data_IF_904118068414
#
_entry.id   IF_904118068414
#
_cell.length_a   1.000
_cell.length_b   1.000
_cell.length_c   1.000
_cell.angle_alpha   90.00
_cell.angle_beta   90.00
_cell.angle_gamma   90.00
#
_symmetry.space_group_name_H-M   'P 1'
#
loop_
_entity.id
_entity.type
_entity.pdbx_description
1 polymer ?
#
# COMPACT_ATOMS: atom_id res chain seq x y z
N UNK A 1 -74.92 27.67 22.99
CA UNK A 1 -75.75 26.56 21.85
C UNK A 1 -74.84 25.41 22.14
N UNK A 2 -74.78 24.67 23.42
CA UNK A 2 -75.67 23.19 22.82
C UNK A 2 -74.90 22.05 22.52
N UNK A 3 -75.79 21.03 22.98
CA UNK A 3 -75.39 19.48 22.64
C UNK A 3 -73.53 19.31 23.47
N UNK A 4 -73.71 17.85 24.34
CA UNK A 4 -74.54 17.37 25.17
C UNK A 4 -73.63 16.06 25.63
N UNK A 5 -74.12 15.90 26.91
CA UNK A 5 -73.87 15.34 28.16
C UNK A 5 -73.84 13.36 27.21
N UNK A 6 -73.54 12.57 27.89
CA UNK A 6 -72.95 12.15 29.34
C UNK A 6 -72.34 11.15 29.77
N UNK A 7 -72.19 11.16 31.10
CA UNK A 7 -71.83 9.91 32.28
C UNK A 7 -70.96 8.88 32.11
N UNK A 8 -70.28 8.41 33.30
CA UNK A 8 -70.24 8.26 34.44
C UNK A 8 -69.08 7.38 35.16
N UNK A 9 -68.74 7.51 36.34
CA UNK A 9 -67.96 6.47 37.32
C UNK A 9 -68.18 5.46 37.25
N UNK A 10 -67.46 4.17 37.55
CA UNK A 10 -67.37 2.75 38.56
C UNK A 10 -66.10 2.53 38.54
N UNK A 11 -65.51 1.96 39.76
CA UNK A 11 -64.86 1.33 40.76
C UNK A 11 -65.18 0.11 40.96
N UNK A 12 -64.72 -0.64 40.79
CA UNK A 12 -64.74 -2.00 41.99
C UNK A 12 -63.15 -2.84 41.58
N UNK A 13 -62.65 -2.93 42.65
CA UNK A 13 -61.52 -4.22 43.30
C UNK A 13 -60.90 -4.96 42.28
N UNK A 14 -59.58 -4.97 43.06
CA UNK A 14 -58.81 -6.30 43.23
C UNK A 14 -59.27 -7.52 43.29
N UNK A 15 -58.11 -8.66 42.57
CA UNK A 15 -58.44 -9.61 43.32
C UNK A 15 -57.20 -10.08 42.92
N UNK A 16 -56.61 -10.51 44.13
CA UNK A 16 -55.05 -11.28 44.21
C UNK A 16 -55.17 -12.77 43.94
N UNK A 17 -54.55 -13.09 43.08
CA UNK A 17 -53.83 -14.71 43.02
C UNK A 17 -52.61 -15.18 42.48
N UNK A 18 -51.29 -14.88 43.64
CA UNK A 18 -50.67 -16.04 43.78
C UNK A 18 -49.81 -16.81 42.73
N UNK A 19 -48.16 -16.42 43.50
CA UNK A 19 -46.75 -16.90 43.25
C UNK A 19 -46.48 -17.77 42.05
N UNK A 20 -45.69 -17.71 41.30
CA UNK A 20 -44.92 -18.76 40.79
C UNK A 20 -44.01 -17.95 39.79
N UNK A 21 -42.77 -18.38 39.79
CA UNK A 21 -41.43 -18.36 39.79
C UNK A 21 -41.15 -18.38 38.08
N UNK A 22 -40.68 -17.27 37.86
CA UNK A 22 -39.29 -16.99 36.94
C UNK A 22 -38.25 -16.11 36.97
N UNK A 23 -36.98 -16.68 37.68
CA UNK A 23 -36.06 -15.96 37.33
C UNK A 23 -35.46 -16.06 36.10
N UNK A 24 -34.92 -14.59 35.98
CA UNK A 24 -34.09 -14.02 34.32
C UNK A 24 -33.36 -12.95 34.82
N UNK A 25 -32.30 -13.61 34.92
CA UNK A 25 -31.04 -13.16 35.43
C UNK A 25 -31.02 -11.56 34.15
N UNK A 26 -31.31 -10.69 34.38
CA UNK A 26 -30.32 -8.97 33.99
C UNK A 26 -28.92 -9.29 34.36
N UNK A 27 -28.26 -10.00 34.15
CA UNK A 27 -26.66 -9.71 33.81
C UNK A 27 -26.41 -9.35 32.73
N UNK A 28 -26.19 -7.91 32.54
CA UNK A 28 -25.97 -7.04 31.23
C UNK A 28 -24.08 -7.65 30.85
N UNK A 29 -24.06 -8.54 30.15
CA UNK A 29 -22.83 -8.99 29.74
C UNK A 29 -22.73 -7.57 29.15
N UNK A 30 -21.96 -6.53 29.46
CA UNK A 30 -20.81 -5.53 28.82
C UNK A 30 -19.86 -6.46 27.86
N UNK A 31 -20.45 -6.71 26.64
CA UNK A 31 -19.31 -7.38 25.75
C UNK A 31 -18.53 -6.42 25.78
N UNK A 32 -17.39 -5.55 26.60
CA UNK A 32 -16.24 -4.97 25.66
C UNK A 32 -15.64 -5.71 24.73
N UNK A 33 -15.91 -5.03 23.71
CA UNK A 33 -15.19 -5.41 22.33
C UNK A 33 -14.01 -4.81 22.90
N UNK A 34 -13.00 -5.60 23.31
CA UNK A 34 -11.53 -5.52 23.34
C UNK A 34 -11.69 -6.28 22.06
N UNK A 35 -11.17 -4.90 21.08
CA UNK A 35 -10.50 -5.43 20.20
C UNK A 35 -8.71 -5.66 20.48
N UNK A 36 -8.83 -7.42 20.26
CA UNK A 36 -7.35 -7.74 20.65
C UNK A 36 -6.27 -6.78 19.45
N UNK A 37 -5.78 -5.94 20.02
CA UNK A 37 -4.55 -5.36 19.35
C UNK A 37 -3.87 -6.83 18.78
N UNK A 38 -4.17 -7.38 17.77
CA UNK A 38 -3.82 -8.46 17.25
C UNK A 38 -1.98 -7.26 16.70
N UNK A 39 -1.14 -7.24 17.22
CA UNK A 39 0.40 -6.71 17.60
C UNK A 39 0.75 -7.31 15.98
N UNK A 40 0.63 -6.17 15.14
CA UNK A 40 0.96 -6.17 13.95
C UNK A 40 2.52 -6.24 13.84
N UNK A 41 3.23 -7.29 13.61
CA UNK A 41 3.76 -8.01 13.55
C UNK A 41 4.77 -7.90 11.87
N UNK A 42 3.93 -7.84 10.98
CA UNK A 42 4.16 -8.19 9.70
C UNK A 42 3.99 -7.17 8.54
N UNK A 43 4.75 -7.46 7.16
CA UNK A 43 4.43 -6.63 6.55
C UNK A 43 3.15 -6.73 5.16
N UNK A 44 1.79 -6.74 5.15
CA UNK A 44 1.00 -7.18 4.74
C UNK A 44 0.51 -6.82 3.69
N UNK A 45 1.18 -5.41 2.52
CA UNK A 45 0.85 -4.49 1.66
C UNK A 45 1.57 -3.70 1.37
N UNK A 46 1.48 -2.85 0.30
CA UNK A 46 2.43 -1.74 -0.32
C UNK A 46 2.62 -0.50 0.68
N UNK A 47 3.85 -0.57 1.11
CA UNK A 47 4.10 0.63 1.95
C UNK A 47 4.35 0.66 3.44
N UNK A 48 4.18 -1.42 3.54
CA UNK A 48 3.89 -1.90 4.81
C UNK A 48 2.63 -1.55 5.81
N UNK A 49 2.44 -1.86 6.96
CA UNK A 49 1.01 -1.86 7.81
C UNK A 49 0.56 -0.69 7.58
N UNK A 50 0.68 0.63 7.58
CA UNK A 50 0.48 1.44 7.54
C UNK A 50 0.69 2.49 6.32
N UNK A 51 1.09 1.81 5.40
CA UNK A 51 1.47 2.49 3.94
C UNK A 51 2.34 3.35 3.74
N UNK A 52 3.24 4.01 5.10
CA UNK A 52 4.17 4.99 4.97
C UNK A 52 5.60 4.60 4.99
N UNK A 53 5.66 3.33 4.89
CA UNK A 53 7.18 3.02 5.07
C UNK A 53 7.87 2.93 5.95
N UNK A 54 7.24 3.08 7.28
CA UNK A 54 7.82 2.91 8.60
C UNK A 54 7.32 1.91 9.19
N UNK A 55 7.96 1.39 9.92
CA UNK A 55 7.90 0.15 11.03
C UNK A 55 8.41 0.11 12.48
N UNK A 56 8.20 -0.03 13.06
CA UNK A 56 8.17 -0.51 14.55
C UNK A 56 9.06 -1.36 14.70
N UNK A 57 9.92 -1.21 15.11
CA UNK A 57 10.96 -2.18 14.96
C UNK A 57 11.63 -3.17 16.21
N UNK A 58 12.49 -3.56 16.66
CA UNK A 58 13.57 -3.63 17.85
C UNK A 58 15.00 -3.23 17.58
N UNK A 59 16.04 -2.98 18.45
CA UNK A 59 17.27 -2.63 18.31
C UNK A 59 17.65 -3.25 16.85
N UNK A 60 17.95 -2.46 15.74
CA UNK A 60 18.90 -2.76 14.53
C UNK A 60 20.41 -1.99 14.79
N UNK A 61 21.32 -2.74 14.01
CA UNK A 61 22.44 -2.37 13.89
C UNK A 61 22.86 -0.80 13.40
N UNK A 62 23.49 -0.23 14.05
CA UNK A 62 23.99 1.26 13.52
C UNK A 62 24.84 1.37 12.73
N UNK A 63 25.72 0.35 12.59
CA UNK A 63 26.98 0.05 11.42
C UNK A 63 26.91 -0.97 10.92
N UNK A 64 27.81 -1.98 10.15
CA UNK A 64 28.09 -2.63 9.21
C UNK A 64 29.34 -2.78 8.88
N UNK A 65 30.01 -4.14 8.58
CA UNK A 65 31.39 -4.18 7.87
C UNK A 65 30.87 -4.09 6.97
N UNK A 66 32.37 -3.80 6.31
CA UNK A 66 32.96 -3.44 4.67
C UNK A 66 32.04 -4.25 3.47
N UNK A 67 31.58 -5.76 4.33
CA UNK A 67 30.94 -6.79 3.42
C UNK A 67 29.24 -6.31 3.34
N UNK A 68 29.02 -5.87 4.34
CA UNK A 68 27.02 -5.05 4.55
C UNK A 68 26.63 -5.98 5.92
N UNK A 69 25.72 -6.12 6.03
CA UNK A 69 25.20 -7.23 6.95
C UNK A 69 24.97 -8.91 6.28
N UNK A 70 24.78 -9.66 7.51
CA UNK A 70 24.76 -11.00 7.42
C UNK A 70 23.75 -11.17 6.56
N UNK A 71 24.41 -11.76 5.11
CA UNK A 71 23.17 -12.73 4.27
C UNK A 71 22.51 -14.01 5.17
N UNK A 72 21.31 -14.03 5.18
CA UNK A 72 20.96 -15.50 5.80
C UNK A 72 20.18 -16.30 4.29
N UNK A 73 20.14 -15.64 3.57
CA UNK A 73 20.02 -16.46 2.63
C UNK A 73 20.18 -15.66 1.12
N UNK A 74 20.44 -16.36 0.30
CA UNK A 74 19.83 -15.57 -1.68
C UNK A 74 19.17 -16.56 -2.23
N UNK A 75 18.38 -16.27 -3.13
CA UNK A 75 17.59 -16.79 -4.29
C UNK A 75 17.47 -16.48 -5.51
N UNK A 76 17.80 -17.30 -6.75
CA UNK A 76 17.38 -17.02 -7.48
C UNK A 76 16.11 -17.15 -8.15
N UNK A 77 15.09 -16.38 -8.51
CA UNK A 77 13.78 -16.48 -9.08
C UNK A 77 13.51 -16.35 -10.32
N UNK A 78 13.11 -15.09 -10.46
CA UNK A 78 12.41 -14.67 -12.04
C UNK A 78 12.38 -13.10 -12.16
N UNK A 79 11.93 -12.94 -13.10
CA UNK A 79 11.76 -11.24 -13.75
C UNK A 79 10.73 -10.51 -12.75
N UNK A 80 11.04 -9.44 -12.45
CA UNK A 80 9.61 -8.64 -11.47
C UNK A 80 10.03 -7.80 -10.69
N UNK A 81 9.29 -6.96 -10.21
CA UNK A 81 10.02 -5.98 -9.24
C UNK A 81 9.01 -6.25 -8.10
N UNK A 82 7.73 -7.37 -8.09
CA UNK A 82 6.80 -7.15 -7.07
C UNK A 82 7.50 -6.82 -5.62
N UNK A 83 6.58 -6.03 -4.73
CA UNK A 83 7.62 -6.13 -3.50
C UNK A 83 7.13 -7.59 -2.89
N UNK A 84 8.17 -7.96 -1.35
CA UNK A 84 7.54 -8.80 -0.46
C UNK A 84 6.96 -8.49 0.49
N UNK A 85 5.75 -9.16 0.72
CA UNK A 85 5.05 -9.21 1.95
C UNK A 85 5.25 -9.99 2.86
N UNK A 86 5.17 -10.09 4.03
CA UNK A 86 5.55 -10.57 5.01
C UNK A 86 4.54 -11.12 5.96
N UNK A 87 4.07 -11.97 6.67
CA UNK A 87 3.25 -12.32 7.54
C UNK A 87 3.60 -13.65 8.66
N UNK A 88 3.89 -13.69 9.65
CA UNK A 88 3.89 -14.86 10.17
C UNK A 88 5.15 -16.03 10.37
N UNK A 89 6.42 -15.42 9.39
CA UNK A 89 7.64 -16.21 9.27
C UNK A 89 7.11 -16.12 7.53
N UNK A 90 6.51 -16.35 6.54
CA UNK A 90 6.01 -16.63 5.42
C UNK A 90 5.87 -15.53 4.58
N UNK A 91 6.96 -14.94 3.48
CA UNK A 91 6.72 -14.03 2.39
C UNK A 91 5.99 -14.15 1.07
N UNK A 92 5.76 -13.09 0.92
CA UNK A 92 4.75 -13.75 -0.44
C UNK A 92 5.05 -12.37 -1.63
N UNK A 93 5.10 -12.79 -2.37
CA UNK A 93 6.24 -12.40 -3.88
C UNK A 93 5.53 -12.58 -5.20
N UNK A 94 5.63 -12.26 -6.24
CA UNK A 94 5.25 -12.40 -7.48
C UNK A 94 6.35 -12.54 -8.46
N UNK A 95 6.69 -12.93 -9.32
CA UNK A 95 7.56 -13.17 -10.40
C UNK A 95 7.19 -14.04 -11.70
N UNK A 96 7.84 -13.43 -12.92
CA UNK A 96 7.37 -14.16 -14.41
C UNK A 96 8.91 -15.11 -14.66
N UNK A 97 8.88 -16.34 -14.71
CA UNK A 97 9.60 -17.43 -15.27
C UNK A 97 10.22 -16.91 -16.58
N UNK A 98 11.52 -17.41 -17.23
CA UNK A 98 12.32 -17.05 -17.94
C UNK A 98 11.84 -17.49 -19.18
N UNK A 99 11.64 -16.74 -20.81
CA UNK A 99 11.06 -17.50 -22.02
C UNK A 99 10.03 -16.61 -22.17
N UNK A 100 10.08 -16.49 -24.10
CA UNK A 100 8.79 -15.81 -24.08
C UNK A 100 7.32 -16.52 -23.64
N UNK A 101 7.10 -18.08 -23.31
CA UNK A 101 5.88 -18.36 -22.96
C UNK A 101 6.04 -18.73 -21.64
N UNK A 102 6.84 -17.66 -20.81
CA UNK A 102 6.85 -17.55 -18.96
C UNK A 102 5.65 -17.54 -18.20
N UNK A 103 5.52 -18.29 -17.72
CA UNK A 103 4.09 -18.09 -16.43
C UNK A 103 4.32 -16.81 -15.07
N UNK A 104 3.64 -16.68 -15.29
CA UNK A 104 3.34 -15.40 -13.84
C UNK A 104 3.14 -16.50 -13.20
N UNK A 105 3.60 -16.45 -11.60
CA UNK A 105 3.82 -16.99 -10.77
C UNK A 105 3.86 -16.12 -9.13
N UNK A 106 2.87 -16.31 -8.56
CA UNK A 106 2.65 -16.51 -6.90
C UNK A 106 3.16 -16.90 -6.38
N UNK A 107 3.68 -16.39 -4.92
CA UNK A 107 5.11 -17.57 -4.73
C UNK A 107 4.77 -17.23 -3.33
N UNK A 108 4.99 -17.93 -2.50
CA UNK A 108 5.22 -18.09 -0.84
C UNK A 108 6.78 -18.62 -0.39
N UNK A 109 6.95 -18.15 0.35
CA UNK A 109 8.40 -18.45 0.67
C UNK A 109 8.21 -18.77 2.20
N UNK A 110 9.33 -19.71 2.81
CA UNK A 110 9.50 -19.52 4.50
C UNK A 110 10.70 -19.01 4.46
N UNK A 111 10.31 -17.82 5.40
CA UNK A 111 11.01 -16.39 5.64
C UNK A 111 12.24 -16.48 6.14
N UNK A 112 12.84 -18.06 7.14
CA UNK A 112 14.16 -17.95 7.39
C UNK A 112 14.77 -18.78 6.25
N UNK A 113 14.41 -20.12 5.77
CA UNK A 113 14.98 -20.31 4.96
C UNK A 113 15.17 -20.46 3.49
N UNK A 114 13.69 -19.16 2.75
CA UNK A 114 13.96 -18.51 1.41
C UNK A 114 13.44 -19.97 0.59
N UNK A 115 12.94 -21.42 1.20
CA UNK A 115 12.39 -22.66 0.21
C UNK A 115 11.09 -22.24 -0.10
N UNK A 116 10.72 -22.59 -1.64
CA UNK A 116 9.13 -22.32 -1.65
C UNK A 116 8.41 -23.28 -0.72
N UNK A 117 7.27 -23.04 -0.25
CA UNK A 117 5.64 -23.03 0.74
C UNK A 117 5.03 -23.84 -0.32
N UNK A 118 4.41 -22.62 -1.36
CA UNK A 118 4.02 -22.89 -2.52
C UNK A 118 4.49 -22.00 -3.50
N UNK A 119 3.68 -22.21 -4.90
CA UNK A 119 3.53 -21.47 -6.00
C UNK A 119 2.57 -21.75 -6.62
N UNK A 120 1.65 -20.27 -7.25
CA UNK A 120 0.59 -20.63 -7.87
C UNK A 120 0.99 -20.12 -9.62
N UNK A 121 1.52 -20.80 -10.57
CA UNK A 121 1.54 -20.63 -11.76
C UNK A 121 0.55 -20.30 -12.46
N UNK A 122 0.30 -19.82 -13.61
CA UNK A 122 -0.94 -19.13 -14.33
C UNK A 122 -0.30 -18.52 -15.69
N UNK A 123 -0.81 -18.90 -16.57
CA UNK A 123 -0.57 -18.43 -17.98
C UNK A 123 -1.06 -16.68 -17.87
N UNK A 124 -0.44 -16.33 -18.11
CA UNK A 124 -0.37 -14.34 -18.64
C UNK A 124 0.34 -13.91 -19.72
N UNK A 125 -0.45 -14.11 -20.95
CA UNK A 125 0.28 -13.22 -22.31
C UNK A 125 -0.04 -12.07 -22.03
N UNK A 126 1.42 -11.16 -22.04
CA UNK A 126 1.36 -9.82 -22.56
C UNK A 126 0.75 -8.99 -23.87
N UNK A 127 0.45 -7.92 -23.61
CA UNK A 127 -0.20 -6.98 -24.73
C UNK A 127 0.99 -6.55 -25.18
N UNK A 128 0.89 -6.61 -27.22
CA UNK A 128 1.55 -6.24 -27.63
C UNK A 128 2.04 -4.31 -27.19
N UNK A 129 1.15 -3.94 -26.50
CA UNK A 129 1.31 -2.54 -25.66
C UNK A 129 2.36 -2.43 -24.52
N UNK A 130 2.24 -3.97 -23.85
CA UNK A 130 3.04 -3.93 -22.81
C UNK A 130 4.28 -3.11 -23.06
N UNK A 131 5.17 -2.37 -22.65
CA UNK A 131 6.49 -2.28 -22.71
C UNK A 131 7.77 -3.15 -21.84
N UNK A 132 7.93 -4.34 -22.32
CA UNK A 132 8.71 -5.26 -21.96
C UNK A 132 10.28 -4.83 -21.28
N UNK A 133 10.55 -4.14 -22.16
CA UNK A 133 12.36 -3.74 -21.92
C UNK A 133 12.60 -3.35 -20.48
N UNK A 134 11.98 -2.80 -19.68
CA UNK A 134 12.05 -2.07 -18.58
C UNK A 134 11.63 -3.62 -17.39
N UNK A 135 11.55 -5.15 -18.02
CA UNK A 135 11.36 -6.26 -17.03
C UNK A 135 9.73 -6.49 -17.57
N UNK A 136 9.75 -7.87 -17.75
CA UNK A 136 8.62 -8.82 -18.10
C UNK A 136 7.50 -9.13 -17.26
N UNK A 137 8.39 -9.08 -15.63
CA UNK A 137 7.61 -9.40 -14.19
C UNK A 137 6.31 -8.89 -14.16
N UNK A 138 5.59 -9.29 -12.65
CA UNK A 138 4.75 -8.58 -12.23
C UNK A 138 5.43 -7.41 -11.31
N UNK A 139 4.73 -6.77 -11.23
CA UNK A 139 5.27 -5.25 -10.28
C UNK A 139 4.37 -5.12 -9.09
N UNK A 140 2.86 -5.35 -9.02
CA UNK A 140 2.08 -5.33 -7.86
C UNK A 140 2.33 -6.27 -6.74
N UNK A 141 2.05 -5.45 -5.52
CA UNK A 141 2.26 -6.27 -4.45
C UNK A 141 1.14 -7.25 -3.96
N UNK A 142 1.36 -7.94 -3.34
CA UNK A 142 0.49 -9.29 -2.78
C UNK A 142 -0.06 -8.62 -1.54
N UNK A 143 -1.27 -8.36 -1.30
CA UNK A 143 -1.86 -7.61 -0.21
C UNK A 143 -2.31 -9.28 0.54
N UNK A 144 -2.04 -9.23 1.96
CA UNK A 144 -2.45 -10.52 3.29
C UNK A 144 -3.26 -9.87 3.59
N UNK A 145 -4.90 -10.43 3.84
CA UNK A 145 -5.73 -10.46 4.55
C UNK A 145 -6.62 -11.30 4.97
N UNK A 146 -7.09 -11.69 6.20
CA UNK A 146 -7.68 -12.68 6.73
C UNK A 146 -6.86 -13.47 6.31
N UNK A 147 -7.28 -15.02 5.74
CA UNK A 147 -6.88 -16.05 5.36
C UNK A 147 -6.48 -15.94 3.81
N UNK A 148 -6.43 -14.94 3.26
CA UNK A 148 -6.21 -14.52 1.73
C UNK A 148 -4.89 -13.83 1.55
N UNK A 149 -4.59 -14.21 0.53
CA UNK A 149 -4.03 -13.45 -0.85
C UNK A 149 -4.34 -12.75 -2.26
N UNK A 150 -3.86 -11.60 -2.37
CA UNK A 150 -4.58 -10.65 -3.25
C UNK A 150 -3.32 -10.49 -4.38
N UNK A 151 -3.76 -11.53 -5.38
CA UNK A 151 -2.40 -10.88 -6.24
C UNK A 151 -3.18 -10.05 -7.93
N UNK A 152 -2.08 -9.17 -8.71
CA UNK A 152 -2.30 -8.83 -9.75
C UNK A 152 -1.24 -9.02 -10.91
N UNK A 153 -1.65 -10.01 -11.48
CA UNK A 153 -0.12 -10.08 -12.82
C UNK A 153 0.11 -8.88 -13.82
N UNK A 154 0.64 -8.74 -14.08
CA UNK A 154 0.91 -7.23 -15.66
C UNK A 154 -0.42 -7.15 -16.38
N UNK A 155 -0.68 -8.29 -16.74
CA UNK A 155 -2.16 -8.21 -17.71
C UNK A 155 -3.22 -8.19 -16.97
N UNK A 156 -3.05 -8.17 -15.84
CA UNK A 156 -4.69 -8.07 -14.76
C UNK A 156 -5.38 -9.11 -14.64
N UNK A 157 -4.49 -9.67 -14.11
CA UNK A 157 -5.00 -11.47 -13.70
C UNK A 157 -4.76 -10.99 -12.19
N UNK A 158 -6.63 -10.84 -11.73
CA UNK A 158 -6.35 -10.52 -10.18
C UNK A 158 -6.70 -12.17 -10.14
N UNK A 159 -5.90 -12.41 -8.54
CA UNK A 159 -6.20 -13.85 -7.79
C UNK A 159 -6.57 -13.40 -6.39
N UNK A 160 -7.83 -13.94 -5.83
CA UNK A 160 -7.56 -14.53 -4.17
C UNK A 160 -7.30 -15.83 -4.06
N UNK A 161 -6.28 -15.66 -3.40
CA UNK A 161 -5.75 -17.21 -3.05
C UNK A 161 -5.29 -17.32 -1.48
N UNK A 162 -6.13 -18.58 -1.18
CA UNK A 162 -5.63 -19.18 -0.10
C UNK A 162 -4.73 -18.93 0.40
N UNK A 163 -4.30 -18.30 1.43
CA UNK A 163 -3.07 -18.12 2.25
C UNK A 163 -2.12 -19.31 2.56
N UNK A 164 -2.56 -20.59 3.14
CA UNK A 164 -2.21 -21.33 3.56
C UNK A 164 -1.48 -22.42 2.51
N UNK A 165 -2.43 -22.38 1.77
CA UNK A 165 -1.83 -23.08 0.23
C UNK A 165 -1.89 -23.41 -1.54
N UNK A 166 -1.97 -21.46 -1.43
CA UNK A 166 -2.32 -21.35 -2.81
C UNK A 166 -2.91 -21.26 -3.79
N UNK A 167 -4.05 -22.05 -3.26
CA UNK A 167 -5.07 -22.61 -4.09
C UNK A 167 -5.96 -21.21 -4.13
N UNK A 168 -6.48 -21.27 -5.86
CA UNK A 168 -7.53 -20.25 -5.86
C UNK A 168 -8.99 -20.42 -5.37
N UNK A 169 -9.10 -19.36 -4.77
CA UNK A 169 -10.59 -19.08 -4.00
C UNK A 169 -11.48 -18.71 -5.20
N UNK A 170 -10.94 -17.42 -5.44
CA UNK A 170 -11.89 -16.57 -6.76
C UNK A 170 -10.35 -16.17 -7.53
N UNK A 171 -11.08 -15.45 -9.11
CA UNK A 171 -10.00 -15.08 -10.09
C UNK A 171 -10.39 -14.46 -10.77
N UNK A 172 -10.56 -13.13 -11.35
CA UNK A 172 -10.93 -12.17 -12.44
C UNK A 172 -9.91 -11.77 -13.61
N UNK A 173 -10.41 -11.43 -14.73
CA UNK A 173 -9.05 -10.95 -15.57
C UNK A 173 -9.85 -9.78 -16.29
N UNK A 174 -8.77 -8.84 -15.29
CA UNK A 174 -9.91 -7.44 -15.29
C UNK A 174 -9.84 -6.59 -16.77
N UNK A 175 -9.18 -7.24 -17.60
CA UNK A 175 -9.21 -6.65 -19.02
C UNK A 175 -10.04 -7.37 -19.66
N UNK A 176 -9.87 -8.17 -19.80
CA UNK A 176 -10.77 -9.96 -20.39
C UNK A 176 -12.37 -9.64 -19.98
N UNK A 177 -12.59 -9.52 -18.77
CA UNK A 177 -14.15 -9.52 -17.92
C UNK A 177 -14.77 -8.07 -17.99
N UNK A 178 -14.04 -6.93 -17.45
CA UNK A 178 -14.40 -5.81 -17.02
C UNK A 178 -14.57 -4.80 -18.31
N UNK A 179 -13.38 -5.34 -19.44
CA UNK A 179 -12.66 -3.87 -19.97
C UNK A 179 -11.95 -2.76 -19.38
N UNK A 180 -11.16 -3.56 -18.20
CA UNK A 180 -9.95 -2.84 -17.97
C UNK A 180 -8.81 -1.79 -18.87
N UNK A 181 -8.02 -1.53 -18.43
CA UNK A 181 -6.87 -0.61 -19.41
C UNK A 181 -5.71 -1.16 -19.41
N UNK A 182 -5.51 -1.35 -20.50
CA UNK A 182 -3.89 -2.44 -20.98
C UNK A 182 -3.12 -0.95 -21.02
N UNK A 183 -2.02 -0.82 -19.26
CA UNK A 183 -1.18 -0.42 -19.22
C UNK A 183 0.08 -0.41 -19.69
N UNK A 184 1.02 0.34 -20.30
CA UNK A 184 1.98 0.42 -20.85
C UNK A 184 3.03 -0.88 -19.92
N UNK A 185 2.64 -0.26 -18.90
CA UNK A 185 3.79 -1.40 -18.10
C UNK A 185 3.31 -2.28 -17.03
N UNK A 186 2.11 -2.65 -17.17
CA UNK A 186 1.21 -3.48 -16.47
C UNK A 186 0.81 -3.06 -15.64
N UNK A 187 -0.48 -3.68 -14.68
CA UNK A 187 -1.32 -3.99 -13.99
C UNK A 187 0.19 -3.66 -12.58
N UNK A 188 0.39 -2.11 -11.54
CA UNK A 188 1.60 -2.66 -10.81
C UNK A 188 0.83 -1.84 -9.34
N UNK A 189 -0.48 -1.41 -9.73
CA UNK A 189 -1.49 -0.96 -8.39
C UNK A 189 -1.36 -2.35 -7.95
N UNK A 190 -1.08 -2.13 -6.58
CA UNK A 190 -1.73 -3.51 -5.70
C UNK A 190 -3.46 -3.44 -5.16
N UNK A 191 -4.07 -4.65 -4.53
CA UNK A 191 -5.21 -4.58 -4.24
C UNK A 191 -5.18 -3.28 -3.09
N UNK A 192 -6.75 -3.30 -2.38
CA UNK A 192 -6.51 -2.28 -1.02
C UNK A 192 -7.58 -3.60 -0.53
N UNK A 193 -7.13 -3.21 0.92
CA UNK A 193 -8.11 -4.56 1.76
C UNK A 193 -9.27 -2.77 2.57
N UNK A 194 -10.67 -2.70 2.92
CA UNK A 194 -11.29 -2.45 3.22
C UNK A 194 -12.99 -3.52 3.26
N UNK A 195 -13.21 -3.40 4.69
CA UNK A 195 -14.60 -4.21 5.08
C UNK A 195 -14.68 -5.30 4.69
N UNK A 196 -15.41 -5.70 4.08
CA UNK A 196 -15.63 -7.17 3.50
C UNK A 196 -15.19 -6.90 2.01
N UNK A 197 -14.42 -6.16 1.24
CA UNK A 197 -14.41 -5.70 0.15
C UNK A 197 -12.59 -6.17 -0.02
N UNK A 198 -12.13 -6.32 -1.45
CA UNK A 198 -11.12 -5.65 -1.64
C UNK A 198 -11.17 -5.06 -2.97
N UNK A 199 -10.56 -3.82 -2.76
CA UNK A 199 -10.77 -2.53 -3.89
C UNK A 199 -9.30 -3.17 -4.96
N UNK A 200 -9.90 -2.68 -6.38
CA UNK A 200 -8.38 -2.97 -7.55
C UNK A 200 -8.98 -1.74 -8.08
N UNK A 201 -7.60 -0.94 -8.99
CA UNK A 201 -7.36 0.02 -9.81
C UNK A 201 -7.87 -1.03 -11.51
N UNK A 202 -8.81 -0.98 -12.20
CA UNK A 202 -9.12 -1.68 -13.24
C UNK A 202 -9.08 -0.80 -14.42
N UNK A 203 -9.19 0.72 -15.05
CA UNK A 203 -9.28 1.05 -15.65
C UNK A 203 -10.69 0.98 -16.33
N UNK A 204 -10.86 1.71 -17.29
CA UNK A 204 -12.01 1.78 -18.15
C UNK A 204 -13.06 2.54 -17.94
N UNK A 205 -14.18 2.59 -18.80
CA UNK A 205 -15.26 3.58 -19.00
C UNK A 205 -16.57 2.86 -18.20
N UNK A 206 -16.79 3.80 -16.87
CA UNK A 206 -17.52 3.13 -15.87
C UNK A 206 -17.45 2.62 -14.59
N UNK A 207 -15.79 2.00 -14.85
CA UNK A 207 -15.20 0.95 -14.04
C UNK A 207 -13.94 1.31 -13.67
N UNK A 208 -13.38 2.72 -13.29
CA UNK A 208 -12.21 2.88 -13.03
C UNK A 208 -11.62 2.56 -12.00
N UNK A 209 -12.48 2.25 -10.91
CA UNK A 209 -12.31 1.47 -9.83
C UNK A 209 -13.16 0.35 -9.53
N UNK A 210 -12.56 -0.43 -9.08
CA UNK A 210 -13.97 -2.04 -8.15
C UNK A 210 -13.50 -2.38 -7.37
N UNK A 211 -14.79 -2.82 -6.56
CA UNK A 211 -14.86 -3.13 -5.68
C UNK A 211 -15.39 -5.22 -5.63
N UNK A 212 -14.53 -6.02 -4.66
CA UNK A 212 -15.33 -7.51 -4.41
C UNK A 212 -14.74 -8.00 -3.69
N UNK A 213 -16.41 -8.94 -3.36
CA UNK A 213 -16.65 -9.00 -2.11
C UNK A 213 -15.57 -10.57 -2.26
N UNK A 214 -14.49 -10.28 -0.81
CA UNK A 214 -13.24 -11.03 -0.26
C UNK A 214 -13.84 -12.84 -0.71
N UNK A 215 -15.01 -12.75 -0.39
CA UNK A 215 -15.54 -14.47 0.18
C UNK A 215 -15.55 -14.94 -1.45
N UNK A 216 -16.11 -14.43 -2.58
CA UNK A 216 -16.16 -15.10 -3.76
C UNK A 216 -16.34 -14.08 -5.14
N UNK A 217 -15.46 -13.40 -4.56
CA UNK A 217 -15.17 -12.11 -5.90
C UNK A 217 -16.68 -11.78 -6.75
N UNK A 218 -17.65 -11.52 -6.09
CA UNK A 218 -18.65 -10.90 -6.86
C UNK A 218 -18.53 -9.28 -6.61
N UNK A 219 -18.15 -8.55 -7.25
CA UNK A 219 -18.40 -7.17 -7.42
C UNK A 219 -19.40 -6.65 -6.77
N UNK A 220 -18.87 -5.71 -5.76
CA UNK A 220 -20.02 -4.87 -4.28
C UNK A 220 -20.40 -3.38 -5.57
N UNK A 221 -19.61 -3.03 -5.83
CA UNK A 221 -19.67 -1.63 -6.85
C UNK A 221 -18.60 -1.07 -7.75
N UNK A 222 -18.75 -0.86 -8.78
CA UNK A 222 -17.45 -0.57 -9.85
C UNK A 222 -18.20 1.22 -10.22
N UNK A 223 -17.37 1.91 -10.18
CA UNK A 223 -17.39 3.38 -10.41
C UNK A 223 -16.31 4.14 -10.63
N UNK A 224 -16.35 5.35 -11.56
CA UNK A 224 -16.32 6.60 -11.66
C UNK A 224 -14.93 6.22 -13.64
N UNK A 225 -14.77 7.16 -13.85
CA UNK A 225 -13.88 7.37 -15.48
C UNK A 225 -12.70 7.62 -15.28
N UNK A 226 -11.75 7.71 -14.23
CA UNK A 226 -10.54 7.90 -14.54
C UNK A 226 -10.02 7.64 -15.63
N UNK A 227 -8.82 8.07 -16.04
CA UNK A 227 -7.74 7.25 -16.75
C UNK A 227 -6.72 6.48 -15.57
N UNK A 228 -6.38 5.79 -16.13
CA UNK A 228 -5.66 4.88 -15.15
C UNK A 228 -4.29 5.03 -14.64
N UNK A 229 -3.79 4.45 -13.60
CA UNK A 229 -2.06 4.62 -13.28
C UNK A 229 -1.59 3.81 -12.58
N UNK A 230 -0.33 3.91 -11.78
CA UNK A 230 -0.23 2.76 -11.11
C UNK A 230 0.30 2.88 -10.05
N UNK A 231 0.05 3.89 -9.08
CA UNK A 231 -0.06 4.25 -7.56
C UNK A 231 -1.08 3.22 -7.02
N UNK A 232 -1.16 2.63 -5.84
CA UNK A 232 -1.77 1.72 -4.96
C UNK A 232 -2.36 2.70 -4.28
N UNK A 233 -3.55 2.14 -4.37
CA UNK A 233 -5.03 2.95 -3.56
C UNK A 233 -4.67 2.62 -2.05
N UNK A 234 -5.23 3.97 -1.12
CA UNK A 234 -4.73 3.74 0.51
C UNK A 234 -5.81 4.74 1.03
N UNK A 235 -5.77 4.38 2.38
CA UNK A 235 -7.60 4.44 2.80
C UNK A 235 -6.32 6.12 3.92
N UNK A 236 -6.96 6.82 3.99
CA UNK A 236 -6.67 8.08 4.99
C UNK A 236 -8.44 8.24 5.32
N UNK A 237 -7.94 8.90 7.30
CA UNK A 237 -9.16 9.13 8.01
C UNK A 237 -8.71 10.53 8.36
N UNK A 238 -9.50 11.40 7.66
CA UNK A 238 -9.74 12.83 7.46
C UNK A 238 -11.04 13.20 8.94
N UNK A 239 -10.53 13.45 9.76
CA UNK A 239 -11.90 14.44 10.57
C UNK A 239 -13.07 13.11 11.31
N UNK A 240 -12.85 11.70 11.00
CA UNK A 240 -13.50 10.58 11.46
C UNK A 240 -14.25 10.13 10.15
N UNK A 241 -13.92 10.12 9.37
CA UNK A 241 -14.09 10.09 7.89
C UNK A 241 -13.02 9.12 6.99
N UNK A 242 -13.01 7.91 6.99
CA UNK A 242 -12.31 6.89 5.66
C UNK A 242 -12.63 7.23 4.18
N UNK A 243 -11.53 8.09 3.90
CA UNK A 243 -11.26 8.64 2.56
C UNK A 243 -10.46 7.16 1.41
N UNK A 244 -10.62 6.61 0.29
CA UNK A 244 -9.78 5.94 -0.40
C UNK A 244 -8.94 6.93 -1.63
N UNK A 245 -7.68 7.25 -1.09
CA UNK A 245 -7.21 8.17 -1.70
C UNK A 245 -6.78 7.05 -3.32
N UNK A 246 -7.25 7.50 -4.51
CA UNK A 246 -6.50 7.28 -5.66
C UNK A 246 -5.66 7.97 -6.55
N UNK A 247 -4.55 8.03 -6.35
CA UNK A 247 -3.85 8.65 -7.64
C UNK A 247 -3.89 7.81 -9.10
N UNK A 248 -4.78 8.73 -9.71
CA UNK A 248 -5.00 8.43 -10.97
C UNK A 248 -4.05 9.24 -11.74
N UNK A 249 -4.10 9.10 -13.85
CA UNK A 249 -3.44 9.69 -14.22
C UNK A 249 -3.42 11.29 -14.43
N UNK A 250 -4.45 11.60 -14.30
CA UNK A 250 -4.25 13.06 -14.36
C UNK A 250 -4.77 14.01 -13.41
N UNK A 251 -5.42 13.34 -12.42
CA UNK A 251 -5.75 13.54 -10.82
C UNK A 251 -5.35 12.68 -9.50
N UNK A 252 -5.12 13.54 -7.92
CA UNK A 252 -5.34 12.80 -7.03
C UNK A 252 -7.13 13.04 -6.74
N UNK A 253 -7.63 11.59 -6.73
CA UNK A 253 -9.21 11.36 -6.02
C UNK A 253 -9.08 10.53 -5.17
N UNK A 254 -10.21 11.38 -3.75
CA UNK A 254 -10.68 10.98 -2.91
C UNK A 254 -12.22 10.19 -2.95
N UNK A 255 -12.20 8.81 -2.62
CA UNK A 255 -13.65 8.48 -2.92
C UNK A 255 -14.05 7.88 -1.24
N UNK A 256 -15.45 7.32 -1.42
CA UNK A 256 -15.87 6.82 -0.34
C UNK A 256 -15.80 4.94 -0.69
N UNK A 257 -15.03 4.46 0.05
CA UNK A 257 -14.27 3.20 -0.49
C UNK A 257 -15.77 1.96 -0.11
N UNK A 258 -16.34 2.50 0.81
CA UNK A 258 -17.94 1.87 0.64
C UNK A 258 -18.91 1.36 -0.49
N UNK A 259 -18.47 2.64 -1.23
CA UNK A 259 -19.71 2.49 -2.42
C UNK A 259 -19.22 3.39 -3.74
N UNK A 260 -17.46 3.59 -3.68
CA UNK A 260 -16.66 4.41 -4.87
C UNK A 260 -17.44 6.03 -4.79
N UNK A 261 -18.39 6.84 -4.08
CA UNK A 261 -18.71 7.89 -4.29
C UNK A 261 -17.62 9.17 -4.30
N UNK A 262 -17.42 9.49 -5.35
CA UNK A 262 -16.21 10.79 -5.56
C UNK A 262 -16.70 11.36 -4.22
N UNK A 263 -15.53 11.79 -3.45
CA UNK A 263 -15.85 13.08 -2.16
C UNK A 263 -14.95 14.00 -2.57
N UNK A 264 -13.51 14.22 -2.90
CA UNK A 264 -13.30 15.39 -4.03
C UNK A 264 -11.80 14.77 -4.54
N UNK A 265 -11.51 15.96 -5.45
CA UNK A 265 -10.56 15.01 -6.34
C UNK A 265 -9.74 16.58 -6.68
N UNK A 266 -8.42 16.66 -7.15
CA UNK A 266 -7.13 17.80 -7.20
C UNK A 266 -6.44 17.52 -8.19
N UNK A 267 -6.48 18.21 -9.35
CA UNK A 267 -5.40 18.07 -10.99
C UNK A 267 -4.36 17.79 -10.39
N UNK A 268 -3.62 16.90 -10.93
CA UNK A 268 -2.02 17.15 -11.06
C UNK A 268 -1.60 15.92 -11.69
N UNK A 269 -1.33 16.42 -13.08
CA UNK A 269 -1.06 15.91 -14.22
C UNK A 269 0.38 15.55 -14.60
N UNK A 270 0.73 14.84 -15.06
CA UNK A 270 2.27 14.75 -16.04
C UNK A 270 1.96 14.20 -17.45
N UNK A 271 3.26 14.28 -18.17
CA UNK A 271 3.70 14.28 -19.13
C UNK A 271 3.05 12.46 -19.68
N UNK A 272 2.97 11.85 -19.04
CA UNK A 272 3.05 10.63 -19.11
C UNK A 272 1.80 9.74 -18.43
N UNK A 273 1.12 10.77 -17.60
CA UNK A 273 0.16 10.17 -17.05
C UNK A 273 0.34 8.89 -16.11
N UNK A 274 1.26 9.19 -15.64
CA UNK A 274 2.47 8.20 -14.73
C UNK A 274 2.39 8.62 -13.34
N UNK A 275 1.18 8.57 -12.31
CA UNK A 275 1.21 9.28 -10.99
C UNK A 275 1.50 7.52 -10.55
N UNK A 276 2.85 7.19 -10.20
CA UNK A 276 3.29 6.37 -9.09
C UNK A 276 3.36 6.31 -8.17
N UNK A 277 3.72 7.32 -7.48
CA UNK A 277 4.51 7.62 -5.95
C UNK A 277 3.24 7.15 -5.16
N UNK A 278 2.98 6.62 -4.33
CA UNK A 278 1.84 6.66 -2.51
C UNK A 278 2.35 7.70 -2.28
N UNK A 279 0.57 8.67 -2.23
CA UNK A 279 0.74 9.72 -1.32
C UNK A 279 1.35 9.45 0.04
N UNK A 280 2.12 10.81 1.01
CA UNK A 280 2.09 10.78 1.90
C UNK A 280 1.41 11.54 3.18
N UNK A 281 0.21 10.79 4.11
CA UNK A 281 -0.77 11.45 4.48
C UNK A 281 0.08 11.65 6.40
N UNK A 282 -0.37 12.81 6.75
CA UNK A 282 -0.48 12.37 8.39
C UNK A 282 -1.73 13.08 9.00
N UNK A 283 -2.10 12.47 9.71
CA UNK A 283 -3.32 12.73 10.61
C UNK A 283 -2.94 14.04 11.50
N UNK A 284 -1.91 14.24 12.38
CA UNK A 284 -1.67 14.88 13.51
C UNK A 284 -1.86 16.89 12.88
N UNK A 285 -1.54 16.91 11.73
CA UNK A 285 -1.64 18.16 10.85
C UNK A 285 -2.34 18.17 9.65
N UNK A 286 -2.51 17.34 9.64
CA UNK A 286 -3.66 16.89 7.95
C UNK A 286 -2.91 17.59 6.24
N UNK A 287 -1.88 16.98 6.87
CA UNK A 287 -1.23 17.83 5.03
C UNK A 287 -0.93 16.12 4.71
N UNK A 288 -1.16 16.11 3.15
CA UNK A 288 -1.07 15.19 2.08
C UNK A 288 0.34 16.01 0.91
N UNK A 289 1.08 15.14 0.94
CA UNK A 289 2.03 15.09 0.15
C UNK A 289 1.90 14.37 -1.30
N UNK A 290 1.83 14.93 -2.03
CA UNK A 290 2.21 14.06 -3.36
C UNK A 290 3.00 14.07 -4.37
N UNK A 291 3.25 13.89 -5.49
CA UNK A 291 4.77 14.04 -5.87
C UNK A 291 4.11 12.99 -7.53
N UNK A 292 5.03 13.36 -8.89
CA UNK A 292 5.10 13.13 -9.83
C UNK A 292 6.29 13.46 -10.78
N UNK A 293 7.14 12.42 -11.60
CA UNK A 293 7.98 12.94 -12.61
C UNK A 293 7.34 13.58 -13.58
N UNK A 294 8.31 14.00 -14.96
CA UNK A 294 7.59 14.21 -16.57
C UNK A 294 7.16 15.38 -16.11
N UNK A 295 7.43 16.09 -15.45
CA UNK A 295 6.74 17.88 -15.41
C UNK A 295 5.46 17.82 -14.51
N UNK A 296 4.97 16.71 -13.78
CA UNK A 296 4.21 16.42 -12.58
C UNK A 296 4.49 17.50 -11.09
N UNK A 297 5.55 17.68 -10.59
CA UNK A 297 6.00 18.06 -9.48
C UNK A 297 5.35 17.48 -8.61
N UNK A 298 5.38 18.35 -7.43
CA UNK A 298 5.07 17.80 -5.93
C UNK A 298 4.32 18.83 -5.41
N UNK A 299 3.40 18.40 -4.68
CA UNK A 299 2.25 18.91 -4.07
C UNK A 299 2.37 19.08 -2.78
N UNK A 300 1.69 19.92 -1.47
CA UNK A 300 1.21 19.85 0.04
C UNK A 300 -0.32 20.21 -0.43
N UNK A 301 -1.26 19.45 0.05
CA UNK A 301 -2.64 19.77 0.64
C UNK A 301 -2.54 19.63 2.09
N UNK A 302 -3.19 20.65 1.91
CA UNK A 302 -4.38 20.65 3.79
C UNK A 302 -5.72 20.04 3.59
N UNK A 303 -6.03 18.94 4.00
CA UNK A 303 -7.46 18.46 4.32
C UNK A 303 -8.19 19.18 5.53
N UNK A 304 -9.80 19.56 5.16
CA UNK A 304 -10.45 19.45 6.84
C UNK A 304 -11.81 18.86 6.53
N UNK A 305 -12.84 18.83 7.47
CA UNK A 305 -13.97 18.67 6.88
C UNK A 305 -14.67 20.06 7.19
N UNK A 306 -16.15 20.11 7.18
CA UNK A 306 -16.95 20.56 6.98
C UNK A 306 -18.38 19.73 7.02
N UNK A 307 -18.87 19.58 8.32
CA UNK A 307 -20.01 18.30 8.01
C UNK A 307 -19.44 17.16 6.95
N UNK A 308 -20.27 17.25 5.76
CA UNK A 308 -19.75 16.29 4.98
C UNK A 308 -18.73 16.82 3.61
N UNK A 309 -18.84 17.37 3.70
CA UNK A 309 -17.78 17.89 2.54
C UNK A 309 -16.47 17.96 3.37
N UNK A 310 -15.25 17.32 2.36
CA UNK A 310 -13.86 17.81 2.38
C UNK A 310 -13.14 19.23 1.60
N UNK A 311 -12.66 19.84 2.70
CA UNK A 311 -12.32 20.97 1.94
C UNK A 311 -10.91 20.66 1.69
N UNK A 312 -10.12 21.02 0.83
CA UNK A 312 -9.06 20.32 0.38
C UNK A 312 -7.99 21.51 -0.47
N UNK A 313 -7.16 22.24 0.57
CA UNK A 313 -6.25 23.79 0.16
C UNK A 313 -4.67 23.64 -0.08
N UNK A 314 -4.68 23.71 -1.48
CA UNK A 314 -2.92 23.51 -1.87
C UNK A 314 -2.20 24.76 -1.19
N UNK A 315 -1.51 24.19 -0.07
CA UNK A 315 -0.40 24.75 0.82
C UNK A 315 0.79 25.59 -0.12
N UNK A 316 1.04 24.42 -0.83
CA UNK A 316 2.16 25.05 -1.93
C UNK A 316 2.36 23.84 -2.57
N UNK A 317 3.04 24.33 -4.01
CA UNK A 317 3.24 23.24 -5.56
C UNK A 317 4.73 23.64 -5.92
N UNK A 318 5.59 22.80 -6.37
CA UNK A 318 7.13 22.75 -6.31
C UNK A 318 7.14 22.28 -7.70
N UNK A 319 7.29 22.74 -8.91
CA UNK A 319 7.57 21.57 -9.98
C UNK A 319 8.92 21.26 -10.37
N UNK A 320 10.00 21.35 -9.87
CA UNK A 320 10.93 20.89 -9.35
C UNK A 320 11.44 19.76 -8.65
N UNK A 321 10.58 19.58 -7.40
CA UNK A 321 10.88 18.45 -6.81
C UNK A 321 9.96 17.17 -8.04
N UNK A 322 10.73 16.44 -8.37
CA UNK A 322 9.92 15.41 -8.64
C UNK A 322 10.44 13.99 -8.66
N UNK A 323 9.60 13.16 -8.36
CA UNK A 323 9.99 11.83 -7.72
C UNK A 323 9.25 10.82 -8.98
N UNK A 324 10.00 10.01 -9.20
CA UNK A 324 9.52 9.26 -10.40
C UNK A 324 9.21 7.83 -9.62
N UNK A 325 9.28 6.78 -9.84
CA UNK A 325 8.71 5.24 -9.01
C UNK A 325 8.99 5.47 -8.13
N UNK A 326 10.20 6.10 -6.97
CA UNK A 326 10.44 5.84 -5.46
C UNK A 326 9.44 6.15 -4.59
N UNK A 327 10.03 6.25 -3.52
CA UNK A 327 8.82 6.62 -2.42
C UNK A 327 9.66 7.65 -1.47
N UNK A 328 8.47 8.25 -0.70
CA UNK A 328 8.49 9.66 0.39
C UNK A 328 8.34 9.07 1.96
N UNK A 329 9.28 9.28 2.65
CA UNK A 329 8.74 8.79 4.28
C UNK A 329 8.87 10.01 4.99
N UNK A 330 7.83 10.66 5.32
CA UNK A 330 7.21 12.21 6.21
C UNK A 330 8.23 11.81 7.87
N UNK A 331 8.89 12.15 8.56
CA UNK A 331 9.54 12.12 9.78
C UNK A 331 9.45 14.07 9.94
N UNK A 332 8.57 14.29 11.23
CA UNK A 332 8.37 15.42 11.54
C UNK A 332 8.14 16.53 10.62
N UNK A 333 8.25 17.84 10.18
CA UNK A 333 8.50 18.67 9.33
C UNK A 333 8.88 18.13 7.74
N UNK A 334 9.45 17.20 8.04
CA UNK A 334 10.28 16.70 6.98
C UNK A 334 10.09 15.38 5.99
N UNK A 335 10.16 15.52 4.74
CA UNK A 335 9.89 14.40 4.00
C UNK A 335 10.93 14.72 3.46
N UNK A 336 11.77 13.10 3.34
CA UNK A 336 12.67 12.37 2.66
C UNK A 336 12.01 11.87 1.13
N UNK A 337 13.00 12.09 0.28
CA UNK A 337 13.18 11.68 -0.69
C UNK A 337 14.06 11.19 -1.72
N UNK A 338 13.84 10.61 -2.65
CA UNK A 338 14.66 10.24 -4.32
C UNK A 338 14.21 10.52 -5.45
N UNK A 339 14.88 11.90 -6.02
CA UNK A 339 14.38 11.77 -7.74
C UNK A 339 14.72 10.87 -8.80
N UNK A 340 14.10 10.38 -9.31
CA UNK A 340 14.42 9.16 -10.79
C UNK A 340 14.35 9.10 -12.02
N UNK A 341 14.13 11.09 -12.68
CA UNK A 341 13.88 11.02 -13.87
C UNK A 341 15.43 10.73 -14.80
N UNK A 342 15.23 11.87 -16.34
CA UNK A 342 16.48 11.74 -16.63
C UNK A 342 17.68 12.24 -15.79
N UNK A 343 18.39 12.04 -15.59
CA UNK A 343 19.56 12.79 -14.82
C UNK A 343 20.08 11.79 -13.48
N UNK A 344 21.07 12.09 -12.66
CA UNK A 344 21.79 11.52 -11.31
C UNK A 344 20.59 11.75 -10.65
N UNK A 345 20.96 10.28 -9.99
CA UNK A 345 19.39 10.98 -8.66
C UNK A 345 20.22 11.05 -7.52
N UNK A 346 19.05 12.01 -7.05
CA UNK A 346 19.81 12.72 -5.64
C UNK A 346 17.92 12.16 -4.56
N UNK A 347 18.89 12.60 -3.58
CA UNK A 347 18.07 12.15 -2.25
C UNK A 347 17.79 14.24 -1.64
N UNK A 348 16.70 14.00 -1.32
CA UNK A 348 16.55 15.38 -0.81
C UNK A 348 15.60 15.16 0.65
N UNK A 349 16.14 16.43 1.58
CA UNK A 349 15.23 16.43 2.47
C UNK A 349 14.14 17.84 2.06
N UNK A 350 12.85 17.77 2.55
CA UNK A 350 12.35 18.92 1.64
C UNK A 350 11.08 19.29 3.09
N UNK A 351 11.43 20.53 3.43
CA UNK A 351 9.94 20.91 4.53
C UNK A 351 8.79 20.65 4.15
N UNK A 352 7.85 20.04 4.67
CA UNK A 352 6.51 19.82 4.47
C UNK A 352 5.67 20.88 4.25
N UNK A 353 5.79 21.65 4.89
CA UNK A 353 4.85 22.99 5.32
C UNK A 353 5.39 24.38 4.12
N UNK A 354 6.49 24.29 4.08
CA UNK A 354 6.45 25.42 2.98
C UNK A 354 6.90 24.58 1.14
N UNK A 355 7.85 23.36 1.31
CA UNK A 355 8.02 22.99 0.23
C UNK A 355 9.71 23.01 -0.30
N UNK A 356 10.45 24.02 0.43
CA UNK A 356 11.83 24.10 0.48
C UNK A 356 12.31 23.30 0.36
N UNK A 357 13.40 23.05 0.38
CA UNK A 357 14.61 21.94 -0.21
C UNK A 357 15.91 21.99 0.69
N UNK A 358 15.60 21.63 1.96
CA UNK A 358 16.63 21.68 2.98
C UNK A 358 18.43 21.84 2.57
N UNK A 359 18.21 20.36 1.94
CA UNK A 359 19.16 19.58 1.50
C UNK A 359 19.05 19.00 -0.19
N UNK A 360 20.32 18.67 -0.56
CA UNK A 360 20.07 17.82 -1.47
C UNK A 360 21.21 16.80 -1.63
N UNK A 361 21.51 15.98 -2.16
CA UNK A 361 22.63 14.87 -1.82
C UNK A 361 22.90 13.58 -3.20
N UNK A 362 23.66 13.14 -3.04
CA UNK A 362 24.24 12.17 -4.18
C UNK A 362 24.54 11.12 -3.50
N UNK A 363 24.69 10.19 -4.03
CA UNK A 363 24.70 8.74 -3.72
C UNK A 363 24.38 7.33 -3.73
N UNK A 364 22.61 7.65 -4.27
CA UNK A 364 21.77 6.77 -4.33
C UNK A 364 21.12 6.90 -5.36
N UNK A 365 21.15 6.48 -6.54
CA UNK A 365 20.21 6.37 -7.88
C UNK A 365 18.95 5.94 -7.52
N UNK A 366 17.96 7.01 -8.08
CA UNK A 366 16.38 6.24 -8.07
C UNK A 366 16.24 5.54 -6.76
N UNK A 367 16.57 5.67 -5.91
CA UNK A 367 16.09 4.91 -4.30
C UNK A 367 14.74 4.34 -3.68
N UNK A 368 14.86 3.80 -3.23
CA UNK A 368 14.17 3.00 -2.67
C UNK A 368 14.28 3.14 -1.43
N UNK A 369 13.10 3.14 -0.19
CA UNK A 369 13.80 2.87 1.27
C UNK A 369 12.83 2.87 2.31
N UNK A 370 12.89 2.22 3.28
CA UNK A 370 12.00 1.70 4.56
C UNK A 370 12.94 2.47 5.91
N UNK A 371 11.87 2.59 6.81
CA UNK A 371 12.44 3.57 7.64
C UNK A 371 12.01 2.20 9.35
N UNK A 372 13.30 2.18 10.03
CA UNK A 372 12.94 1.69 11.26
C UNK A 372 13.84 1.57 12.17
N UNK A 373 14.06 1.96 13.33
CA UNK A 373 14.76 2.05 14.56
C UNK A 373 15.71 3.46 14.33
N UNK A 374 15.14 4.22 13.99
CA UNK A 374 15.54 5.57 13.75
C UNK A 374 16.93 5.83 12.64
N UNK A 375 16.66 4.59 11.85
CA UNK A 375 17.25 4.20 10.55
C UNK A 375 16.67 4.28 9.51
N UNK A 376 17.29 4.72 7.69
CA UNK A 376 16.87 4.58 6.78
C UNK A 376 17.65 3.01 6.06
N UNK A 377 16.91 2.07 5.73
CA UNK A 377 17.51 0.97 4.76
C UNK A 377 17.07 1.47 3.73
N UNK A 378 18.41 1.78 2.78
CA UNK A 378 17.79 2.04 1.35
C UNK A 378 18.77 1.45 0.04
N UNK A 379 17.84 1.55 -0.74
CA UNK A 379 17.84 0.11 -2.43
C UNK A 379 18.15 1.47 -3.26
N UNK A 380 19.05 1.29 -4.08
CA UNK A 380 19.19 2.42 -5.47
C UNK A 380 19.08 1.55 -6.66
N UNK A 381 18.98 2.31 -7.68
CA UNK A 381 18.63 0.97 -8.97
C UNK A 381 19.69 0.59 -9.45
N UNK A 382 21.05 0.51 -9.31
CA UNK A 382 22.42 -0.31 -9.78
C UNK A 382 21.94 -1.56 -8.09
N UNK A 383 21.64 -1.36 -7.44
CA UNK A 383 21.54 -2.73 -6.18
C UNK A 383 22.55 -2.16 -5.07
N UNK A 384 22.90 -1.17 -5.20
CA UNK A 384 23.47 -1.00 -4.11
C UNK A 384 22.77 -0.79 -2.95
N UNK A 385 22.88 -1.15 -1.58
CA UNK A 385 22.05 -1.53 0.02
C UNK A 385 22.56 0.24 1.11
N UNK A 386 22.08 0.35 1.47
CA UNK A 386 22.36 1.83 2.16
C UNK A 386 21.70 1.77 3.98
N UNK A 387 22.51 2.04 4.53
CA UNK A 387 22.23 2.73 6.07
C UNK A 387 22.27 3.90 6.10
N UNK A 388 21.17 4.90 6.34
CA UNK A 388 21.12 6.26 6.61
C UNK A 388 20.46 6.36 7.63
N UNK A 389 21.63 7.39 8.36
CA UNK A 389 20.44 7.85 9.82
C UNK A 389 19.58 9.39 8.79
N UNK A 390 18.75 9.31 9.04
CA UNK A 390 17.66 10.82 8.49
C UNK A 390 18.27 11.90 9.40
N UNK A 391 18.74 12.83 8.99
CA UNK A 391 18.77 14.24 9.55
C UNK A 391 17.97 15.27 8.84
N UNK A 392 17.09 16.07 9.26
CA UNK A 392 17.09 17.57 8.37
C UNK A 392 17.36 18.39 8.16
N UNK A 393 18.93 18.53 8.39
CA UNK A 393 20.04 19.55 7.83
C UNK A 393 20.98 18.66 7.15
N UNK A 394 21.53 17.16 6.78
CA UNK A 394 22.41 16.98 6.33
C UNK A 394 21.98 15.00 6.21
N UNK A 395 22.90 14.56 5.34
CA UNK A 395 22.33 12.90 4.44
C UNK A 395 23.83 12.10 5.14
N UNK A 396 23.34 11.74 6.30
CA UNK A 396 24.30 10.64 6.78
C UNK A 396 24.48 9.58 6.60
N UNK A 397 25.54 9.07 5.23
CA UNK A 397 25.49 7.38 5.24
C UNK A 397 26.67 6.85 5.92
N UNK A 398 25.84 5.69 6.54
CA UNK A 398 26.88 4.84 7.72
C UNK A 398 27.12 3.75 7.20
N UNK A 399 26.80 3.01 5.71
CA UNK A 399 27.47 1.73 5.31
C UNK A 399 26.73 2.12 3.52
N UNK A 400 27.25 1.49 2.82
CA UNK A 400 26.95 1.95 1.21
C UNK A 400 27.77 0.38 0.43
N UNK A 401 26.55 -0.28 0.47
CA UNK A 401 27.15 -1.89 -0.08
C UNK A 401 26.92 -2.69 -1.36
N UNK A 402 27.24 -3.01 -2.22
CA UNK A 402 26.79 -3.29 -3.85
C UNK A 402 26.25 -4.84 -3.19
N UNK A 403 25.27 -5.43 -3.24
CA UNK A 403 24.58 -6.20 -2.52
C UNK A 403 23.78 -7.12 -3.94
N UNK A 404 22.79 -6.57 -4.23
CA UNK A 404 22.61 -6.71 -5.72
C UNK A 404 22.96 -6.64 -7.11
N UNK A 405 22.44 -7.36 -7.95
CA UNK A 405 23.14 -7.36 -9.19
C UNK A 405 22.79 -7.13 -10.63
N UNK A 406 20.88 -6.64 -10.71
CA UNK A 406 20.05 -6.21 -11.25
C UNK A 406 19.89 -5.56 -11.30
N UNK A 407 19.05 -4.42 -12.04
CA UNK A 407 17.79 -3.16 -11.64
C UNK A 407 16.79 -3.55 -10.43
N UNK A 408 18.04 -2.74 -9.30
CA UNK A 408 16.76 -3.16 -7.98
C UNK A 408 15.61 -1.91 -8.02
N UNK A 409 14.88 -1.88 -8.42
CA UNK A 409 13.56 -1.01 -8.25
C UNK A 409 12.24 -1.45 -6.72
N UNK A 410 12.71 -2.38 -6.52
CA UNK A 410 11.89 -3.40 -5.59
C UNK A 410 11.95 -2.52 -3.90
N UNK A 411 10.40 -2.29 -3.57
CA UNK A 411 11.31 -1.14 -2.30
C UNK A 411 11.29 -2.56 -0.96
N UNK A 412 12.32 -2.23 -0.26
CA UNK A 412 12.81 -3.22 0.66
C UNK A 412 11.70 -3.56 1.86
N UNK A 413 11.83 -4.46 2.51
CA UNK A 413 10.94 -5.14 3.46
C UNK A 413 11.38 -5.09 4.35
N UNK A 414 11.09 -4.75 5.87
CA UNK A 414 11.35 -4.52 7.04
C UNK A 414 10.70 -5.56 7.99
N UNK A 415 11.04 -6.36 8.20
CA UNK A 415 10.34 -6.84 9.66
C UNK A 415 11.42 -7.24 10.73
N UNK A 416 10.85 -7.36 12.06
CA UNK A 416 11.71 -7.18 13.22
C UNK A 416 12.99 -7.41 12.94
N UNK A 417 14.16 -7.99 12.65
CA UNK A 417 15.53 -7.44 12.12
C UNK A 417 15.51 -8.56 11.00
N UNK A 418 14.78 -8.63 9.90
CA UNK A 418 15.23 -9.16 8.75
C UNK A 418 14.82 -7.86 7.99
N UNK A 419 15.73 -7.64 7.01
CA UNK A 419 15.63 -7.16 5.82
C UNK A 419 15.41 -8.05 4.45
N UNK A 420 14.39 -7.63 4.03
CA UNK A 420 14.06 -8.66 2.26
C UNK A 420 14.54 -7.56 1.76
N UNK A 421 15.28 -7.69 0.42
CA UNK A 421 15.70 -7.43 -0.62
C UNK A 421 15.47 -8.37 -1.70
N UNK A 422 14.64 -7.47 -3.31
CA UNK A 422 14.76 -8.10 -4.54
C UNK A 422 15.30 -7.02 -5.59
N UNK A 423 15.99 -7.43 -5.87
CA UNK A 423 16.51 -6.95 -7.79
C UNK A 423 15.75 -7.41 -8.88
N UNK A 424 15.39 -7.40 -10.01
CA UNK A 424 14.53 -8.04 -10.98
C UNK A 424 14.95 -9.10 -10.91
N UNK A 425 15.55 -9.92 -10.56
CA UNK A 425 16.14 -11.33 -10.92
C UNK A 425 16.00 -12.01 -9.42
N UNK A 426 16.52 -11.85 -8.34
CA UNK A 426 17.48 -12.16 -7.26
C UNK A 426 16.35 -11.61 -6.11
N UNK A 427 15.80 -12.58 -5.25
CA UNK A 427 15.15 -12.25 -3.47
C UNK A 427 15.95 -12.71 -2.77
N UNK A 428 16.77 -11.73 -1.89
CA UNK A 428 17.54 -12.22 -0.21
C UNK A 428 16.85 -11.71 0.66
N UNK A 429 17.60 -12.38 1.85
CA UNK A 429 17.46 -11.95 3.11
C UNK A 429 18.43 -11.23 4.02
N UNK A 430 18.64 -10.56 4.40
CA UNK A 430 19.74 -10.23 5.61
C UNK A 430 19.28 -9.82 7.19
N UNK A 431 20.15 -10.24 7.85
CA UNK A 431 20.22 -10.03 9.03
C UNK A 431 20.87 -8.40 9.45
N UNK A 432 19.45 -7.58 9.69
CA UNK A 432 20.45 -6.31 10.58
C UNK A 432 19.70 -5.77 11.64
N UNK A 433 19.63 -6.41 12.70
CA UNK A 433 19.70 -6.80 14.06
C UNK A 433 21.21 -6.16 15.00
N UNK A 434 21.21 -5.83 15.54
CA UNK A 434 22.11 -5.22 16.64
C UNK A 434 22.73 -6.50 16.95
N UNK A 435 24.24 -6.74 17.06
CA UNK A 435 24.94 -7.62 17.54
C UNK A 435 24.28 -7.47 19.43
N UNK A 436 24.13 -8.88 19.80
CA UNK A 436 23.68 -9.49 21.38
C UNK A 436 24.59 -8.94 22.11
#
# INVERSE_FOLDING_TARGET
MSFALPYAWRSIATLRASRAAVCCLTAAAALSCTALARAESGWTRWGGPNQDWKIKCGKLAGEWPESGPKKAWTRELGEGYSSISEENGKLYTMYREEGEDGKEVAICLDAKTGQTVWERKYKAKPSDEHVMEFGAGPRATPLLCDDRVYTIGVSGIMHCLNKADGKVVWKHDLWKEFKGTVLNHGYSSSALDYGDTVIAMVGGKGHSLMAFRKDNGKVVWKKQDFKNSYSTPMIINVDGQDQMLCFMAEELAALNPEDGELLWRVEHKNQWGQNVCLPVWDAKDHLLFITSVAQGGSKCLKLSRDGDETNVEEVWANPKLQIHHSNAIRLGDTIYTSSGGRGPGIFYAVDVKTGDIRWKERGFAKATFVYGDDKFFVVDEDGNVGLVEPDPESFKIKANVPLLTKAAWTHPTLVGKRLYLRDRKVIMALDVGAKS
#
